data_IF_083588254410
#
_entry.id   IF_083588254410
#
_cell.length_a   1.000
_cell.length_b   1.000
_cell.length_c   1.000
_cell.angle_alpha   90.00
_cell.angle_beta   90.00
_cell.angle_gamma   90.00
#
_symmetry.space_group_name_H-M   'P 1'
#
loop_
_entity.id
_entity.type
_entity.pdbx_description
1 polymer ?
#
# COMPACT_ATOMS: atom_id res chain seq x y z
N UNK A 1 14.03 -58.23 31.59
CA UNK A 1 12.86 -57.94 30.86
C UNK A 1 12.27 -57.07 31.01
N UNK A 2 11.30 -56.74 31.76
CA UNK A 2 10.39 -55.63 32.09
C UNK A 2 11.39 -54.11 31.99
N UNK A 3 12.87 -54.12 32.32
CA UNK A 3 13.25 -52.53 32.90
C UNK A 3 13.81 -52.26 31.07
N UNK A 4 13.70 -52.74 30.24
CA UNK A 4 14.04 -52.25 29.26
C UNK A 4 12.41 -51.84 28.26
N UNK A 5 11.73 -52.63 28.50
CA UNK A 5 10.19 -52.02 28.16
C UNK A 5 9.90 -50.46 28.58
N UNK A 6 9.71 -50.65 29.95
CA UNK A 6 9.62 -49.12 30.60
C UNK A 6 10.89 -48.14 29.87
N UNK A 7 11.60 -48.51 29.41
CA UNK A 7 12.85 -46.98 28.65
C UNK A 7 12.33 -46.70 27.74
N UNK A 8 11.78 -48.32 26.52
CA UNK A 8 10.55 -48.07 25.35
C UNK A 8 10.00 -47.14 25.28
N UNK A 9 9.00 -47.65 26.33
CA UNK A 9 7.47 -46.72 26.65
C UNK A 9 7.88 -45.30 26.85
N UNK A 10 8.80 -44.72 27.68
CA UNK A 10 9.16 -43.18 27.57
C UNK A 10 9.61 -42.48 26.69
N UNK A 11 10.41 -43.31 25.87
CA UNK A 11 11.10 -42.36 24.62
C UNK A 11 10.14 -42.49 23.58
N UNK A 12 8.83 -43.21 23.44
CA UNK A 12 7.97 -43.65 22.14
C UNK A 12 7.05 -42.17 22.68
N UNK A 13 6.77 -42.15 24.00
CA UNK A 13 6.18 -40.59 24.88
C UNK A 13 6.81 -39.34 24.62
N UNK A 14 8.61 -38.89 24.54
CA UNK A 14 9.00 -38.19 24.76
C UNK A 14 9.38 -37.83 22.57
N UNK A 15 8.91 -38.87 22.47
CA UNK A 15 8.90 -38.68 21.00
C UNK A 15 7.42 -38.06 19.96
N UNK A 16 6.67 -38.55 20.80
CA UNK A 16 5.42 -38.55 20.39
C UNK A 16 5.11 -36.64 20.69
N UNK A 17 5.37 -36.51 22.03
CA UNK A 17 5.31 -35.21 22.23
C UNK A 17 6.15 -34.15 21.77
N UNK A 18 7.25 -34.39 20.79
CA UNK A 18 8.31 -33.74 19.92
C UNK A 18 7.48 -33.22 18.53
N UNK A 19 6.97 -34.69 18.12
CA UNK A 19 6.03 -35.06 17.08
C UNK A 19 4.77 -34.12 17.01
N UNK A 20 4.07 -33.38 17.81
CA UNK A 20 2.99 -33.06 18.08
C UNK A 20 3.27 -31.40 18.21
N UNK A 21 4.27 -31.25 19.15
CA UNK A 21 4.66 -29.56 18.78
C UNK A 21 5.14 -28.66 17.49
N UNK A 22 5.86 -29.57 16.90
CA UNK A 22 5.84 -29.51 15.58
C UNK A 22 4.95 -29.17 14.54
N UNK A 23 4.06 -29.11 14.81
CA UNK A 23 2.38 -28.89 13.72
C UNK A 23 1.66 -27.98 14.33
N UNK A 24 2.12 -26.53 15.10
CA UNK A 24 1.52 -25.38 15.34
C UNK A 24 2.02 -25.02 14.30
N UNK A 25 0.87 -24.40 13.37
CA UNK A 25 0.46 -23.63 12.31
C UNK A 25 1.32 -22.03 12.40
N UNK A 26 2.32 -21.65 12.18
CA UNK A 26 2.92 -20.36 12.38
C UNK A 26 1.77 -19.15 11.25
N UNK A 27 0.54 -18.87 12.05
CA UNK A 27 -0.24 -17.85 11.73
C UNK A 27 0.82 -16.62 11.34
N UNK A 28 1.52 -16.30 10.17
CA UNK A 28 2.05 -15.15 9.57
C UNK A 28 1.42 -14.12 9.90
N UNK A 29 1.49 -13.33 11.12
CA UNK A 29 1.12 -11.66 10.71
C UNK A 29 1.60 -11.04 9.48
N UNK A 30 0.78 -11.01 8.57
CA UNK A 30 0.26 -10.38 7.73
C UNK A 30 -0.01 -8.76 7.98
N UNK A 31 1.42 -8.43 7.47
CA UNK A 31 1.46 -6.79 7.60
C UNK A 31 0.27 -6.16 6.90
N UNK A 32 -0.69 -5.70 7.80
CA UNK A 32 -1.68 -4.51 6.26
C UNK A 32 -0.92 -3.52 5.70
N UNK A 33 -1.16 -3.86 4.09
CA UNK A 33 -0.54 -3.24 2.88
C UNK A 33 -0.97 -1.59 3.72
N UNK A 34 -0.11 -0.56 3.39
CA UNK A 34 -0.64 1.01 3.43
C UNK A 34 -0.14 1.67 2.05
N UNK A 35 -1.43 2.00 1.37
CA UNK A 35 -1.84 2.32 0.73
C UNK A 35 -1.37 3.65 0.77
N UNK A 36 -0.52 3.72 -0.49
CA UNK A 36 -0.14 5.54 -0.71
C UNK A 36 -1.21 6.67 -1.37
N UNK A 37 -1.50 7.50 -0.58
CA UNK A 37 -2.80 8.58 -1.03
C UNK A 37 -1.89 10.03 -1.18
N UNK A 38 -1.81 10.63 -2.33
CA UNK A 38 -1.36 11.25 -3.81
C UNK A 38 -2.33 12.28 -3.51
N UNK A 39 -2.03 13.94 -3.18
CA UNK A 39 -3.03 15.04 -3.46
C UNK A 39 -2.22 15.72 -4.26
N UNK A 40 -3.05 16.38 -5.14
CA UNK A 40 -2.24 17.34 -6.13
C UNK A 40 -1.91 18.66 -5.04
N UNK A 41 -0.78 19.32 -5.01
CA UNK A 41 -0.19 20.30 -4.72
C UNK A 41 -0.91 21.68 -5.05
N UNK A 42 -2.25 22.15 -4.83
CA UNK A 42 -2.55 23.59 -4.51
C UNK A 42 -2.36 24.49 -3.94
N UNK A 43 -2.24 23.94 -2.39
CA UNK A 43 -1.70 24.18 -1.07
C UNK A 43 -0.68 23.71 -0.61
N UNK A 44 0.32 24.53 0.42
CA UNK A 44 1.16 24.01 1.12
C UNK A 44 1.36 22.94 1.82
N UNK A 45 2.12 21.71 2.07
CA UNK A 45 1.94 20.96 2.51
C UNK A 45 1.42 20.58 3.62
N UNK A 46 1.53 21.67 5.27
CA UNK A 46 0.75 21.67 6.01
C UNK A 46 -0.87 21.86 6.43
N UNK A 47 -0.83 22.69 4.81
CA UNK A 47 -2.17 23.10 5.04
C UNK A 47 -3.11 21.78 4.25
N UNK A 48 -2.46 20.92 3.34
CA UNK A 48 -2.96 19.31 3.04
C UNK A 48 -2.87 18.37 3.68
N UNK A 49 -1.97 18.90 4.83
CA UNK A 49 -1.63 17.30 6.06
C UNK A 49 -2.84 17.41 6.77
N UNK A 50 -3.13 18.65 7.35
CA UNK A 50 -4.25 18.80 8.43
C UNK A 50 -5.79 18.77 7.28
N UNK A 51 -5.82 18.91 6.31
CA UNK A 51 -7.37 19.06 5.83
C UNK A 51 -7.36 17.63 5.36
N UNK A 52 -6.48 16.42 5.16
CA UNK A 52 -6.74 15.34 4.61
C UNK A 52 -6.37 14.35 5.65
N UNK A 53 -5.58 14.88 6.65
CA UNK A 53 -5.18 12.90 8.02
C UNK A 53 -6.98 12.87 8.30
N UNK A 54 -7.46 13.83 8.39
CA UNK A 54 -8.81 13.33 8.80
C UNK A 54 -9.61 12.75 8.20
N UNK A 55 -9.70 13.23 6.98
CA UNK A 55 -10.41 11.95 5.85
C UNK A 55 -9.83 11.01 5.69
N UNK A 56 -8.44 10.56 5.48
CA UNK A 56 -7.98 9.48 5.79
C UNK A 56 -8.05 8.24 6.88
N UNK A 57 -8.13 9.12 8.18
CA UNK A 57 -8.66 8.78 9.37
C UNK A 57 -9.91 7.92 9.27
N UNK A 58 -10.95 8.80 8.38
CA UNK A 58 -12.82 8.36 8.53
C UNK A 58 -12.40 7.02 7.57
N UNK A 59 -11.60 7.29 6.20
CA UNK A 59 -12.00 6.00 5.31
C UNK A 59 -11.08 4.70 6.38
N UNK A 60 -9.85 4.79 6.78
CA UNK A 60 -9.43 3.78 7.07
C UNK A 60 -10.21 2.87 8.29
N UNK A 61 -11.25 4.10 9.22
CA UNK A 61 -11.56 3.21 10.42
C UNK A 61 -13.22 2.46 9.63
N UNK A 62 -13.30 3.33 8.95
CA UNK A 62 -14.45 2.49 7.86
C UNK A 62 -13.71 0.90 7.17
N UNK A 63 -12.90 0.67 6.37
CA UNK A 63 -12.52 0.18 5.19
C UNK A 63 -11.60 -0.75 6.59
N UNK A 64 -10.47 -0.73 7.30
CA UNK A 64 -9.95 -1.48 8.01
C UNK A 64 -8.63 -1.29 7.29
N UNK A 65 -8.37 -0.89 5.89
CA UNK A 65 -7.24 -0.27 5.19
C UNK A 65 -6.10 0.97 6.03
N UNK A 66 -4.98 0.67 5.47
CA UNK A 66 -4.20 1.79 6.50
C UNK A 66 -3.71 2.69 4.80
N UNK A 67 -3.54 3.68 5.10
CA UNK A 67 -3.58 5.39 4.01
C UNK A 67 -2.24 5.87 4.96
N UNK A 68 -1.22 6.31 3.74
CA UNK A 68 -0.16 7.15 4.11
C UNK A 68 -0.31 8.19 3.24
N UNK A 69 0.05 9.44 3.32
CA UNK A 69 -0.22 10.65 2.53
C UNK A 69 1.07 11.22 2.21
N UNK A 70 1.16 11.26 0.72
CA UNK A 70 2.40 11.70 0.07
C UNK A 70 2.12 12.87 -0.40
N UNK A 71 3.50 13.89 0.02
CA UNK A 71 3.68 15.31 -1.01
C UNK A 71 4.36 15.14 -1.61
N UNK A 72 3.63 16.15 -2.34
CA UNK A 72 4.82 16.63 -3.54
C UNK A 72 5.19 18.08 -3.59
N UNK A 73 6.62 18.39 -4.27
CA UNK A 73 6.67 20.16 -3.97
C UNK A 73 6.50 20.80 -4.72
N UNK A 74 5.93 19.92 -6.05
CA UNK A 74 5.21 20.79 -7.66
C UNK A 74 4.18 19.93 -8.01
N UNK A 75 3.31 20.55 -8.89
CA UNK A 75 2.32 19.64 -9.99
C UNK A 75 3.04 18.88 -11.20
N UNK A 76 4.54 19.34 -11.27
CA UNK A 76 5.23 18.75 -12.54
C UNK A 76 5.98 17.63 -12.11
N UNK A 77 6.43 17.76 -10.27
CA UNK A 77 6.60 16.54 -9.96
C UNK A 77 5.46 15.67 -9.62
N UNK A 78 4.24 16.03 -8.94
CA UNK A 78 3.16 15.11 -9.20
C UNK A 78 3.06 14.48 -10.56
N UNK A 79 3.08 15.21 -11.53
CA UNK A 79 2.37 14.71 -13.08
C UNK A 79 3.58 13.40 -13.17
N UNK A 80 5.03 13.30 -12.61
CA UNK A 80 5.74 12.35 -12.80
C UNK A 80 6.00 11.50 -12.18
N UNK A 81 4.83 11.30 -10.80
CA UNK A 81 4.92 10.40 -9.51
C UNK A 81 3.67 9.52 -10.04
N UNK A 82 2.81 10.20 -10.66
CA UNK A 82 1.40 9.59 -11.09
C UNK A 82 1.67 8.65 -12.33
N UNK A 83 2.09 9.48 -13.49
CA UNK A 83 2.57 9.02 -14.37
C UNK A 83 3.56 7.49 -13.98
N UNK A 84 4.72 7.58 -12.82
CA UNK A 84 4.88 5.93 -12.80
C UNK A 84 4.37 5.52 -12.02
N UNK A 85 3.22 5.81 -11.16
CA UNK A 85 2.37 4.79 -10.26
C UNK A 85 2.50 4.63 -8.73
N UNK A 86 3.39 5.52 -8.84
CA UNK A 86 4.31 6.06 -6.97
C UNK A 86 2.77 6.03 -6.32
N UNK A 87 2.02 6.62 -6.24
CA UNK A 87 1.06 6.32 -5.58
C UNK A 87 -0.25 5.43 -6.03
N UNK A 88 -1.35 4.90 -5.14
CA UNK A 88 -2.13 4.04 -5.17
C UNK A 88 -3.14 4.54 -5.58
N UNK A 89 -3.41 5.95 -4.85
CA UNK A 89 -4.80 7.02 -4.97
C UNK A 89 -4.09 7.91 -5.07
N UNK A 90 -5.05 8.70 -6.06
CA UNK A 90 -4.38 10.14 -6.30
C UNK A 90 -5.78 11.04 -6.77
N UNK A 91 -5.65 12.51 -5.59
CA UNK A 91 -6.64 13.35 -5.46
C UNK A 91 -6.69 14.44 -6.26
N UNK A 92 -7.18 14.77 -7.80
CA UNK A 92 -6.94 15.44 -8.88
C UNK A 92 -7.81 16.25 -9.00
N UNK A 93 -7.40 17.62 -8.69
CA UNK A 93 -8.79 18.75 -9.27
C UNK A 93 -9.26 18.45 -10.89
N UNK A 94 -10.64 18.20 -10.95
CA UNK A 94 -10.96 17.90 -12.28
C UNK A 94 -10.66 18.45 -13.08
N UNK A 95 -10.20 19.89 -13.36
CA UNK A 95 -9.41 20.39 -14.53
C UNK A 95 -8.29 19.78 -15.10
N UNK A 96 -7.55 18.92 -14.25
CA UNK A 96 -6.79 17.88 -14.99
C UNK A 96 -7.35 16.65 -15.77
N UNK A 97 -8.55 15.97 -15.67
CA UNK A 97 -9.11 15.52 -16.44
C UNK A 97 -9.56 16.09 -17.91
N UNK A 98 -9.92 17.30 -18.14
CA UNK A 98 -10.27 17.89 -18.74
C UNK A 98 -9.02 18.85 -19.87
N UNK A 99 -7.61 18.78 -18.95
CA UNK A 99 -6.80 19.01 -19.89
C UNK A 99 -5.95 18.65 -20.28
N UNK A 100 -6.12 16.61 -19.94
CA UNK A 100 -5.71 15.81 -20.50
C UNK A 100 -6.33 15.41 -21.31
N UNK A 101 -7.78 15.41 -21.62
CA UNK A 101 -8.53 15.44 -22.82
C UNK A 101 -8.38 16.70 -24.25
N UNK A 102 -7.81 17.24 -23.65
CA UNK A 102 -7.44 18.22 -24.40
C UNK A 102 -6.13 18.54 -25.38
N UNK A 103 -5.28 17.64 -24.10
CA UNK A 103 -3.40 18.10 -24.90
C UNK A 103 -3.60 16.71 -25.81
N UNK A 104 -4.74 15.64 -25.10
CA UNK A 104 -4.54 14.55 -26.57
C UNK A 104 -5.25 14.95 -27.85
N UNK A 105 -5.86 16.44 -28.13
CA UNK A 105 -6.10 16.56 -29.38
C UNK A 105 -5.34 17.50 -29.69
N UNK A 106 -4.22 18.34 -29.21
CA UNK A 106 -3.64 19.21 -29.52
C UNK A 106 -2.45 18.37 -29.68
N UNK A 107 -2.02 17.57 -29.31
CA UNK A 107 -0.43 16.87 -29.57
C UNK A 107 -0.48 16.16 -30.99
N UNK A 108 -1.59 16.06 -31.72
CA UNK A 108 -1.64 15.68 -33.06
C UNK A 108 -1.46 16.86 -33.84
N UNK A 109 -1.50 18.01 -33.53
CA UNK A 109 -1.10 19.14 -34.19
C UNK A 109 0.15 19.69 -34.14
N UNK A 110 1.09 19.38 -32.95
CA UNK A 110 2.22 19.86 -33.13
C UNK A 110 3.40 19.00 -33.79
N UNK A 111 2.93 17.51 -33.64
CA UNK A 111 3.70 16.97 -34.61
C UNK A 111 4.03 17.10 -36.35
N UNK A 112 3.05 18.32 -36.70
CA UNK A 112 3.00 18.37 -37.79
C UNK A 112 3.78 19.92 -38.26
N UNK A 113 4.22 20.12 -37.17
CA UNK A 113 4.43 22.01 -37.85
C UNK A 113 5.80 21.89 -37.42
N UNK A 114 6.95 20.69 -37.04
CA UNK A 114 8.03 20.53 -36.75
C UNK A 114 9.04 19.27 -37.81
N UNK A 115 8.65 19.70 -39.50
CA UNK A 115 9.86 19.96 -39.91
C UNK A 115 10.12 20.64 -41.05
#
# INVERSE_FOLDING_TARGET
>A
MEYIRQHAFSIRALLAIICLGLFIPIQGVNAQPIYNWAVVPQFNNTAIHRDWTPVLDMIEQKTGYQFKLTFYTSISSFEVGFLKGESDFAYMNPYHAVAQKKRRATCQLYEMVSV
#
